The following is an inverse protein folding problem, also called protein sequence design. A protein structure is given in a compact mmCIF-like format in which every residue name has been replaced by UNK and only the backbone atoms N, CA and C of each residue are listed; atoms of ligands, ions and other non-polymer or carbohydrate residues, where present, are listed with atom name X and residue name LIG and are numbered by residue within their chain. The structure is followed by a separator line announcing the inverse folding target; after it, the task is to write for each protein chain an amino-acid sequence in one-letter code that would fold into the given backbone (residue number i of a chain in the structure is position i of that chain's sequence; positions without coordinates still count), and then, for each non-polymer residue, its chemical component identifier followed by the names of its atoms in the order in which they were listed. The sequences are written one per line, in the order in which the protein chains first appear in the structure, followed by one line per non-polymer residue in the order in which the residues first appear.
data_IF_122561011174
#
_entry.id   IF_122561011174
#
_cell.length_a   1.000
_cell.length_b   1.000
_cell.length_c   1.000
_cell.angle_alpha   90.00
_cell.angle_beta   90.00
_cell.angle_gamma   90.00
#
_symmetry.space_group_name_H-M   'P 1'
#
loop_
_entity.id
_entity.type
_entity.pdbx_description
1 polymer ?
#
# COMPACT_ATOMS: atom_id res chain seq x y z
N UNK A 1 -21.83 23.05 13.60
CA UNK A 1 -21.03 22.83 15.17
C UNK A 1 -19.26 22.91 15.12
N UNK A 2 -19.06 23.48 15.90
CA UNK A 2 -17.19 23.71 15.40
C UNK A 2 -16.56 22.88 15.66
N UNK A 3 -15.80 22.67 15.31
CA UNK A 3 -15.26 20.99 15.14
C UNK A 3 -13.99 21.71 15.81
N UNK A 4 -13.73 20.88 17.42
CA UNK A 4 -12.67 21.41 18.06
C UNK A 4 -11.05 20.94 17.21
N UNK A 5 -10.41 21.75 17.07
CA UNK A 5 -9.13 21.57 16.72
C UNK A 5 -8.42 20.21 17.10
N UNK A 6 -7.69 18.89 16.63
CA UNK A 6 -7.42 18.20 17.05
C UNK A 6 -5.74 18.29 17.43
N UNK A 7 -5.45 18.62 18.38
CA UNK A 7 -3.69 18.38 19.34
C UNK A 7 -2.83 17.93 17.49
N UNK A 8 -1.42 18.32 17.72
CA UNK A 8 -0.65 17.78 16.75
C UNK A 8 -0.75 16.41 17.11
N UNK A 9 -0.46 16.06 18.45
CA UNK A 9 -0.10 14.76 18.90
C UNK A 9 -1.56 13.53 18.08
N UNK A 10 -2.61 13.92 18.48
CA UNK A 10 -3.89 13.67 17.79
C UNK A 10 -4.00 13.28 16.52
N UNK A 11 -3.21 14.53 15.29
CA UNK A 11 -3.18 14.15 14.24
C UNK A 11 -1.81 13.17 14.32
N UNK A 12 -1.31 12.86 14.79
CA UNK A 12 -0.33 12.49 14.30
C UNK A 12 -0.62 10.78 14.33
N UNK A 13 -1.53 10.20 15.77
CA UNK A 13 -2.17 9.57 15.85
C UNK A 13 -3.02 9.07 14.86
N UNK A 14 -3.62 10.07 14.58
CA UNK A 14 -5.14 9.78 13.41
C UNK A 14 -4.31 9.42 12.16
N UNK A 15 -3.60 10.18 11.87
CA UNK A 15 -2.49 9.36 10.43
C UNK A 15 -1.81 8.30 10.44
N UNK A 16 -1.46 7.93 11.56
CA UNK A 16 -0.72 6.43 11.61
C UNK A 16 -1.77 5.31 11.33
N UNK A 17 -2.68 5.53 11.88
CA UNK A 17 -4.29 4.75 11.99
C UNK A 17 -4.41 4.73 10.65
N UNK A 18 -4.96 6.15 9.75
CA UNK A 18 -5.13 6.07 8.60
C UNK A 18 -4.22 5.78 8.06
N UNK A 19 -3.53 5.28 7.84
CA UNK A 19 -2.18 4.76 6.93
C UNK A 19 -2.50 3.04 6.75
N UNK A 20 -2.48 2.92 8.31
CA UNK A 20 -2.90 1.63 8.21
C UNK A 20 -3.99 0.86 7.50
N UNK A 21 -5.07 1.59 8.15
CA UNK A 21 -6.60 1.49 7.39
C UNK A 21 -6.43 1.54 6.16
N UNK A 22 -6.20 2.65 5.55
CA UNK A 22 -6.19 3.09 4.08
C UNK A 22 -4.93 1.56 3.45
N UNK A 23 -3.80 1.14 3.85
CA UNK A 23 -2.85 0.07 3.13
C UNK A 23 -4.05 -1.08 3.07
N UNK A 24 -4.93 -1.74 4.41
CA UNK A 24 -5.75 -2.93 4.80
C UNK A 24 -6.88 -2.95 3.30
N UNK A 25 -7.26 -1.44 3.06
CA UNK A 25 -8.03 -1.66 1.60
C UNK A 25 -9.54 -1.62 1.90
N UNK A 26 -9.70 -2.48 3.36
CA UNK A 26 -11.50 -2.72 3.79
C UNK A 26 -12.09 -0.97 3.51
N UNK A 27 -11.61 -0.25 3.90
CA UNK A 27 -12.22 0.80 4.39
C UNK A 27 -11.93 2.50 2.58
N UNK A 28 -12.82 2.54 1.94
CA UNK A 28 -11.93 4.24 1.17
C UNK A 28 -11.82 5.26 2.36
N UNK A 29 -11.24 6.53 1.35
CA UNK A 29 -10.46 7.62 1.91
C UNK A 29 -11.77 8.02 2.77
N UNK A 30 -13.17 8.00 2.53
CA UNK A 30 -14.38 8.92 3.18
C UNK A 30 -14.79 8.25 5.00
N UNK A 31 -15.01 6.57 4.52
CA UNK A 31 -14.80 6.05 5.71
C UNK A 31 -13.91 5.86 6.43
N UNK A 32 -12.73 6.29 6.41
CA UNK A 32 -11.68 5.96 7.03
C UNK A 32 -11.64 7.81 7.66
N UNK A 33 -11.63 8.82 6.79
CA UNK A 33 -11.61 9.99 7.34
C UNK A 33 -13.11 10.23 8.93
N UNK A 34 -13.91 9.59 8.20
CA UNK A 34 -15.06 9.51 9.51
C UNK A 34 -14.82 8.52 10.25
N UNK A 35 -14.23 7.41 10.61
CA UNK A 35 -14.19 6.41 11.59
C UNK A 35 -13.04 7.43 12.14
N UNK A 36 -11.92 8.27 11.59
CA UNK A 36 -10.89 8.84 12.84
C UNK A 36 -11.40 9.90 13.31
N UNK A 37 -12.64 10.32 12.49
CA UNK A 37 -13.11 12.09 12.75
C UNK A 37 -12.00 13.08 12.31
N UNK A 38 -11.71 13.13 10.86
CA UNK A 38 -11.23 14.08 10.50
C UNK A 38 -11.74 14.42 8.79
N UNK A 39 -11.55 15.58 8.83
CA UNK A 39 -12.10 15.70 7.41
C UNK A 39 -11.53 15.00 6.43
N UNK A 40 -12.30 14.87 5.39
CA UNK A 40 -12.22 14.19 3.92
C UNK A 40 -10.52 14.99 3.14
N UNK A 41 -10.65 16.26 3.46
CA UNK A 41 -9.39 17.28 2.57
C UNK A 41 -8.25 16.40 3.47
N UNK A 42 -7.87 16.26 4.47
CA UNK A 42 -6.86 16.02 5.52
C UNK A 42 -6.39 15.00 4.67
N UNK A 43 -7.28 13.51 4.71
CA UNK A 43 -7.31 12.32 4.19
C UNK A 43 -6.85 12.62 3.26
N UNK A 44 -7.32 13.14 2.04
CA UNK A 44 -6.52 13.30 0.85
C UNK A 44 -5.32 13.95 0.62
N UNK A 45 -4.82 14.58 1.62
CA UNK A 45 -3.62 15.50 1.48
C UNK A 45 -2.54 14.61 2.10
N UNK A 46 -3.26 14.02 3.12
CA UNK A 46 -1.85 12.46 3.55
C UNK A 46 -1.75 11.68 2.13
N UNK A 47 -2.77 11.08 2.06
CA UNK A 47 -2.67 10.13 1.02
C UNK A 47 -1.74 10.69 -0.27
N UNK A 48 -2.05 11.63 -0.48
CA UNK A 48 -1.21 12.84 -1.91
C UNK A 48 0.54 12.80 -0.94
N UNK A 49 0.06 13.76 -0.31
CA UNK A 49 1.61 14.05 0.71
C UNK A 49 2.87 12.82 1.11
N UNK A 50 1.88 11.82 1.41
CA UNK A 50 3.09 10.60 1.71
C UNK A 50 2.84 9.49 1.09
N UNK A 51 2.09 9.81 -0.44
CA UNK A 51 2.10 9.04 -1.70
C UNK A 51 1.57 7.51 -1.14
N UNK A 52 0.09 7.03 -0.17
CA UNK A 52 0.19 6.05 0.41
C UNK A 52 -0.31 4.93 -0.90
N UNK A 53 -0.60 5.54 -2.31
CA UNK A 53 -1.16 4.50 -3.26
C UNK A 53 -0.07 3.62 -3.36
N UNK A 54 0.93 4.39 -3.82
CA UNK A 54 2.35 3.74 -4.00
C UNK A 54 2.75 2.79 -3.94
N UNK A 55 2.60 2.66 -1.91
CA UNK A 55 2.67 2.05 -0.44
C UNK A 55 1.86 0.62 -1.01
N UNK A 56 0.60 1.16 -0.89
CA UNK A 56 -0.85 0.22 -1.09
C UNK A 56 -0.41 -0.90 -2.44
N UNK A 57 -0.17 -0.05 -3.27
CA UNK A 57 0.20 -1.06 -4.57
C UNK A 57 1.23 -1.97 -4.40
N UNK A 58 1.99 -1.59 -3.71
CA UNK A 58 3.40 -2.75 -3.15
C UNK A 58 3.44 -3.71 -2.43
N UNK A 59 2.55 -3.26 -1.97
CA UNK A 59 2.01 -4.57 -0.83
C UNK A 59 1.04 -5.13 -0.84
N UNK A 60 -0.19 -4.72 -1.82
CA UNK A 60 -0.69 -6.15 -2.73
C UNK A 60 -0.28 -7.02 -3.40
N UNK A 61 0.50 -6.42 -4.07
CA UNK A 61 1.15 -6.85 -5.27
C UNK A 61 2.29 -8.27 -4.88
N UNK A 62 2.28 -8.14 -3.30
CA UNK A 62 2.83 -9.16 -2.64
C UNK A 62 1.95 -9.42 -1.66
N UNK A 63 1.26 -9.66 -1.33
CA UNK A 63 0.76 -10.52 -0.24
C UNK A 63 -0.40 -11.44 -1.16
N UNK A 64 -0.62 -11.47 -2.24
CA UNK A 64 -1.69 -12.29 -2.69
C UNK A 64 -0.63 -13.66 -3.89
N UNK A 65 0.31 -13.33 -4.40
CA UNK A 65 1.15 -13.71 -4.79
C UNK A 65 2.09 -14.37 -4.13
N UNK A 66 1.90 -16.13 -4.05
CA UNK A 66 3.18 -16.91 -3.72
C UNK A 66 4.60 -16.82 -4.33
N UNK A 67 4.51 -16.54 -5.89
CA UNK A 67 6.00 -15.96 -5.84
C UNK A 67 6.68 -15.23 -5.12
N UNK A 68 5.74 -13.75 -5.35
CA UNK A 68 6.47 -12.48 -4.14
C UNK A 68 7.34 -12.84 -3.18
N UNK A 69 5.85 -13.51 -1.85
CA UNK A 69 6.37 -13.64 -0.95
C UNK A 69 7.65 -15.14 -0.78
N UNK A 70 7.64 -15.53 -1.75
CA UNK A 70 8.99 -16.56 -1.67
C UNK A 70 10.37 -16.02 -2.07
N UNK A 71 10.28 -15.16 -3.22
CA UNK A 71 10.83 -14.10 -3.33
C UNK A 71 11.49 -13.42 -1.98
N UNK A 72 10.64 -12.82 -1.59
CA UNK A 72 10.66 -11.79 -0.59
C UNK A 72 11.81 -12.82 0.76
N UNK A 73 11.15 -13.92 1.14
CA UNK A 73 11.67 -14.78 1.73
C UNK A 73 13.41 -15.44 1.50
N UNK A 74 13.18 -15.53 0.56
CA UNK A 74 14.72 -15.91 -0.01
C UNK A 74 15.36 -14.64 0.21
N UNK A 75 14.94 -13.51 -0.45
CA UNK A 75 15.67 -12.35 -0.35
C UNK A 75 16.50 -12.28 1.78
N UNK A 76 15.56 -12.57 2.22
CA UNK A 76 15.90 -12.44 3.78
C UNK A 76 16.48 -13.37 4.19
N UNK A 77 15.84 -14.92 3.98
CA UNK A 77 16.92 -15.90 4.66
C UNK A 77 17.75 -16.59 3.72
N UNK A 78 17.88 -16.10 2.45
CA UNK A 78 19.25 -16.79 1.76
C UNK A 78 19.72 -16.44 0.52
N UNK A 79 20.25 -14.99 0.28
CA UNK A 79 20.43 -13.62 -0.06
C UNK A 79 21.09 -14.28 -1.70
N UNK A 80 21.90 -15.19 -1.32
CA UNK A 80 22.81 -16.04 -2.44
C UNK A 80 21.47 -16.51 -3.43
N UNK A 81 20.86 -17.72 -2.84
CA UNK A 81 19.66 -18.27 -3.83
C UNK A 81 18.62 -17.13 -4.72
N UNK A 82 18.47 -16.10 -4.01
CA UNK A 82 18.14 -14.98 -4.18
C UNK A 82 18.18 -14.45 -5.26
N UNK A 83 19.80 -14.29 -5.59
CA UNK A 83 20.23 -13.58 -6.59
C UNK A 83 20.48 -14.71 -8.09
N UNK A 84 20.47 -15.77 -7.20
CA UNK A 84 20.43 -16.64 -8.85
C UNK A 84 19.91 -17.16 -8.88
N UNK A 85 18.75 -16.95 -8.47
CA UNK A 85 17.33 -17.35 -9.21
C UNK A 85 16.76 -16.28 -9.86
N UNK A 86 17.32 -14.63 -9.34
CA UNK A 86 17.15 -13.71 -10.49
C UNK A 86 18.14 -13.61 -11.48
N UNK A 87 19.24 -14.22 -11.51
CA UNK A 87 19.95 -14.32 -12.56
C UNK A 87 18.97 -15.50 -13.55
N UNK A 88 18.60 -16.61 -13.24
CA UNK A 88 18.08 -17.58 -14.02
C UNK A 88 16.54 -16.98 -14.34
N UNK A 89 15.66 -16.11 -13.85
CA UNK A 89 14.34 -16.07 -13.60
C UNK A 89 13.97 -14.24 -14.02
N UNK A 90 14.87 -13.63 -13.46
CA UNK A 90 14.87 -12.28 -13.62
C UNK A 90 13.79 -11.80 -14.82
N UNK A 91 13.79 -12.12 -16.22
CA UNK A 91 13.17 -11.25 -17.20
C UNK A 91 11.48 -11.83 -17.01
N UNK A 92 11.37 -13.31 -16.24
CA UNK A 92 9.77 -13.65 -15.85
C UNK A 92 9.33 -12.81 -14.61
N UNK A 93 10.27 -12.74 -13.53
CA UNK A 93 9.56 -11.87 -12.48
C UNK A 93 9.57 -10.76 -13.14
N UNK A 94 10.10 -9.90 -13.85
CA UNK A 94 9.43 -8.71 -14.09
C UNK A 94 8.84 -8.70 -15.04
N UNK A 95 8.41 -9.66 -16.26
CA UNK A 95 7.53 -9.78 -16.62
C UNK A 95 5.75 -9.78 -16.01
N UNK A 96 6.04 -10.90 -15.15
CA UNK A 96 5.19 -11.29 -14.05
C UNK A 96 4.66 -9.54 -13.10
N UNK A 97 5.52 -9.27 -12.86
CA UNK A 97 5.11 -7.68 -11.94
C UNK A 97 4.60 -6.80 -13.03
N UNK A 98 5.23 -6.46 -14.27
CA UNK A 98 4.58 -6.12 -15.15
C UNK A 98 2.94 -6.29 -15.69
N UNK A 99 2.61 -7.38 -15.92
CA UNK A 99 1.14 -8.18 -15.60
C UNK A 99 0.20 -7.46 -14.15
N UNK A 100 0.89 -7.86 -13.26
CA UNK A 100 -0.19 -7.45 -12.12
C UNK A 100 0.04 -5.57 -11.58
N UNK A 101 0.97 -5.37 -12.53
CA UNK A 101 0.71 -3.86 -12.21
C UNK A 101 -0.53 -3.25 -13.27
N UNK A 102 -0.64 -3.72 -14.87
CA UNK A 102 -1.40 -3.62 -15.54
C UNK A 102 -3.01 -3.86 -15.04
N UNK A 103 -3.09 -5.15 -14.45
CA UNK A 103 -4.23 -5.81 -14.04
C UNK A 103 -4.69 -4.51 -12.78
N UNK A 104 -3.95 -3.83 -11.79
CA UNK A 104 -4.66 -3.25 -11.07
C UNK A 104 -4.64 -1.63 -11.75
N UNK A 105 -4.02 -1.12 -12.64
CA UNK A 105 -4.30 0.18 -13.31
C UNK A 105 -5.81 -0.26 -13.75
N UNK A 106 -6.60 -1.56 -14.10
CA UNK A 106 -7.47 -1.94 -14.46
C UNK A 106 -8.69 -1.57 -13.84
N UNK A 107 -8.50 -2.73 -12.69
CA UNK A 107 -9.57 -2.86 -11.53
C UNK A 107 -9.78 -1.58 -10.92
N UNK A 108 -8.34 -0.64 -10.64
CA UNK A 108 -8.80 0.96 -10.09
C UNK A 108 -9.61 1.94 -10.33
N UNK A 109 -9.62 1.97 -11.98
CA UNK A 109 -10.23 3.09 -12.72
C UNK A 109 -11.11 2.63 -12.91
N UNK A 110 -11.41 1.23 -13.44
CA UNK A 110 -13.03 0.98 -14.16
C UNK A 110 -14.24 0.38 -13.15
N UNK A 111 -13.70 0.85 -11.74
CA UNK A 111 -14.70 0.76 -10.65
C UNK A 111 -15.82 1.54 -10.52
#
# INVERSE_FOLDING_TARGET
MSVMKKTEQQLDQAKTRAKKLFQKGELNQKEIAQELDISENTMNRWVRKYNWRKHKEREFYESDNYLFSFLRYLREEQPDTYSEMLATFGAFVDRKKNMMRQKSYHDAFFR
#
